data_IF_614240039661
#
_entry.id   IF_614240039661
#
_cell.length_a   1.000
_cell.length_b   1.000
_cell.length_c   1.000
_cell.angle_alpha   90.00
_cell.angle_beta   90.00
_cell.angle_gamma   90.00
#
_symmetry.space_group_name_H-M   'P 1'
#
loop_
_entity.id
_entity.type
_entity.pdbx_description
1 polymer ?
#
# COMPACT_ATOMS: atom_id res chain seq x y z
N UNK A 1 3.07 9.45 -13.39
CA UNK A 1 3.66 9.70 -11.46
C UNK A 1 4.97 8.82 -11.50
N UNK A 2 6.13 9.65 -11.56
CA UNK A 2 7.49 8.85 -10.97
C UNK A 2 7.45 8.39 -9.90
N UNK A 3 7.61 6.98 -9.44
CA UNK A 3 7.79 6.68 -8.06
C UNK A 3 9.20 6.51 -7.80
N UNK A 4 9.40 7.38 -6.69
CA UNK A 4 11.27 7.23 -6.17
C UNK A 4 10.87 6.28 -5.15
N UNK A 5 12.10 5.43 -4.91
CA UNK A 5 12.25 4.48 -4.22
C UNK A 5 12.64 4.81 -3.07
N UNK A 6 12.58 3.67 -1.66
CA UNK A 6 12.87 4.45 -0.36
C UNK A 6 13.90 4.93 -0.30
N UNK A 7 14.86 4.23 -0.77
CA UNK A 7 16.46 4.49 -0.86
C UNK A 7 16.33 6.27 -1.62
N UNK A 8 15.81 6.31 -2.75
CA UNK A 8 16.57 7.69 -2.81
C UNK A 8 15.61 8.74 -2.68
N UNK A 9 14.75 8.89 -1.63
CA UNK A 9 13.63 10.06 -1.30
C UNK A 9 13.85 10.29 0.05
N UNK A 10 13.51 11.17 1.13
CA UNK A 10 13.24 11.76 2.14
C UNK A 10 11.77 11.13 3.10
N UNK A 11 12.25 11.03 4.41
CA UNK A 11 11.09 10.32 4.47
C UNK A 11 9.99 11.96 5.33
N UNK A 12 10.76 12.80 5.70
CA UNK A 12 9.77 14.11 5.93
C UNK A 12 8.99 14.07 5.09
N UNK A 13 9.02 13.60 3.50
CA UNK A 13 7.74 13.85 2.59
C UNK A 13 6.31 13.25 3.38
N UNK A 14 7.08 12.29 4.18
CA UNK A 14 5.58 11.68 4.48
C UNK A 14 5.39 11.98 5.92
N UNK A 15 6.69 12.18 6.75
CA UNK A 15 6.41 12.43 8.26
C UNK A 15 7.00 13.94 8.41
N UNK A 16 6.56 14.98 8.00
CA UNK A 16 7.42 15.80 8.31
C UNK A 16 7.99 16.58 9.43
N UNK A 17 7.20 16.10 10.32
CA UNK A 17 8.12 16.67 11.78
C UNK A 17 9.02 15.43 12.14
N UNK A 18 9.33 14.41 11.78
CA UNK A 18 10.59 13.63 11.68
C UNK A 18 11.73 13.81 11.91
N UNK A 19 12.15 14.02 13.26
CA UNK A 19 13.38 14.41 13.75
C UNK A 19 14.50 12.87 13.47
N UNK A 20 14.21 11.73 14.26
CA UNK A 20 14.90 10.89 14.15
C UNK A 20 14.63 10.13 12.81
N UNK A 21 15.12 9.94 11.51
CA UNK A 21 14.87 9.13 10.42
C UNK A 21 15.18 7.50 10.60
N UNK A 22 16.17 6.82 11.22
CA UNK A 22 16.70 5.48 11.06
C UNK A 22 15.79 4.61 11.87
N UNK A 23 14.99 5.16 12.83
CA UNK A 23 14.20 3.86 13.57
C UNK A 23 13.19 3.43 12.85
N UNK A 24 12.73 4.88 12.04
CA UNK A 24 10.90 4.66 11.20
C UNK A 24 11.89 4.22 9.87
N UNK A 25 13.00 4.20 8.93
CA UNK A 25 13.73 3.95 7.90
C UNK A 25 14.03 2.41 8.08
N UNK A 26 14.21 1.85 9.30
CA UNK A 26 14.24 0.08 9.46
C UNK A 26 13.43 -0.38 9.58
N UNK A 27 12.52 0.18 10.34
CA UNK A 27 11.04 -0.64 9.79
C UNK A 27 10.48 -0.89 8.56
N UNK A 28 10.58 0.57 7.91
CA UNK A 28 9.88 0.62 6.19
C UNK A 28 10.82 -0.52 5.78
N UNK A 29 11.97 -0.52 5.64
CA UNK A 29 13.17 -1.28 4.85
C UNK A 29 12.44 -3.06 5.32
N UNK A 30 12.06 -3.46 6.65
CA UNK A 30 11.89 -4.66 6.80
C UNK A 30 10.24 -4.79 5.90
N UNK A 31 9.31 -3.67 5.94
CA UNK A 31 8.05 -3.83 5.23
C UNK A 31 8.35 -3.98 3.47
N UNK A 32 9.52 -3.64 2.92
CA UNK A 32 9.91 -3.66 1.66
C UNK A 32 10.11 -4.77 1.52
N UNK A 33 10.96 -5.31 2.15
CA UNK A 33 11.24 -6.76 1.83
C UNK A 33 10.38 -7.66 2.16
N UNK A 34 9.48 -7.29 3.03
CA UNK A 34 7.73 -8.29 3.03
C UNK A 34 7.50 -8.49 1.94
N UNK A 35 7.12 -7.17 0.72
CA UNK A 35 6.30 -7.27 -0.57
C UNK A 35 7.67 -7.73 -1.40
N UNK A 36 8.39 -7.26 -1.46
CA UNK A 36 9.49 -7.76 -2.26
C UNK A 36 9.78 -9.09 -2.46
N UNK A 37 9.40 -10.47 -1.29
CA UNK A 37 9.23 -11.54 -1.51
C UNK A 37 7.97 -11.98 -1.85
N UNK A 38 7.20 -11.28 -1.43
CA UNK A 38 5.07 -11.53 -2.23
C UNK A 38 5.39 -11.66 -3.48
N UNK A 39 6.38 -10.54 -4.15
CA UNK A 39 6.58 -10.29 -5.78
C UNK A 39 7.23 -11.16 -6.40
N UNK A 40 7.82 -11.94 -5.44
CA UNK A 40 8.71 -12.52 -6.30
C UNK A 40 8.00 -14.07 -6.26
N UNK A 41 7.59 -14.42 -5.22
CA UNK A 41 6.51 -15.51 -4.71
C UNK A 41 5.77 -15.26 -5.75
N UNK A 42 5.02 -14.38 -6.60
CA UNK A 42 4.22 -14.25 -7.65
C UNK A 42 5.05 -14.76 -8.93
N UNK A 43 6.20 -14.84 -8.81
CA UNK A 43 7.14 -14.64 -9.99
C UNK A 43 7.51 -13.18 -11.12
N UNK A 44 7.20 -12.18 -10.38
CA UNK A 44 7.77 -11.11 -10.30
C UNK A 44 8.52 -10.02 -9.98
N UNK A 45 9.56 -9.19 -10.20
CA UNK A 45 10.65 -8.73 -9.16
C UNK A 45 9.67 -7.87 -8.71
N UNK A 46 9.97 -7.55 -7.24
CA UNK A 46 9.69 -6.24 -6.22
C UNK A 46 9.84 -4.95 -6.46
N UNK A 47 9.57 -3.92 -6.35
CA UNK A 47 9.59 -2.44 -5.96
C UNK A 47 10.26 -2.10 -4.64
N UNK A 48 9.50 -2.96 -3.56
CA UNK A 48 9.76 -2.66 -2.57
C UNK A 48 8.95 -1.14 -2.43
N UNK A 49 8.98 -0.23 -1.12
CA UNK A 49 8.24 0.96 -0.90
C UNK A 49 9.16 1.81 -2.10
N UNK A 50 8.07 2.70 -2.25
CA UNK A 50 7.98 3.93 -3.13
C UNK A 50 7.18 5.23 -2.57
N UNK A 51 7.66 6.36 -3.03
CA UNK A 51 7.06 7.97 -2.65
C UNK A 51 6.08 7.96 -3.84
N UNK A 52 4.98 8.15 -3.30
CA UNK A 52 3.75 8.72 -4.42
C UNK A 52 3.70 10.42 -4.02
N UNK A 53 4.13 10.76 -5.00
CA UNK A 53 3.38 12.72 -4.85
C UNK A 53 2.45 12.89 -5.63
N UNK A 54 1.42 13.34 -5.14
CA UNK A 54 0.62 14.24 -5.75
C UNK A 54 0.81 15.60 -6.35
N UNK A 55 0.70 15.63 -7.82
CA UNK A 55 1.24 16.79 -8.23
C UNK A 55 0.73 18.40 -7.83
N UNK A 56 1.40 18.74 -7.26
CA UNK A 56 1.38 20.21 -6.14
C UNK A 56 1.04 20.06 -4.71
N UNK A 57 1.36 18.65 -4.54
CA UNK A 57 1.27 18.87 -2.81
C UNK A 57 2.34 18.59 -1.94
N UNK A 58 3.22 19.34 -1.50
CA UNK A 58 3.82 19.14 -0.20
C UNK A 58 4.28 17.88 0.48
N UNK A 59 3.44 17.16 -0.25
CA UNK A 59 3.45 15.80 0.55
C UNK A 59 3.44 14.45 -0.05
N UNK A 60 3.57 13.40 0.11
CA UNK A 60 4.09 12.02 -0.64
C UNK A 60 3.24 11.16 0.54
N UNK A 61 2.56 10.36 -0.25
CA UNK A 61 2.15 8.78 0.19
C UNK A 61 3.58 8.21 0.24
N UNK A 62 3.01 6.98 0.68
CA UNK A 62 4.20 5.80 0.92
C UNK A 62 3.62 4.36 0.18
N UNK A 63 3.92 3.97 -0.68
CA UNK A 63 2.96 2.74 -1.20
C UNK A 63 4.54 1.85 -1.09
N UNK A 64 3.89 0.24 -1.56
CA UNK A 64 4.35 -0.92 -2.19
C UNK A 64 3.39 -1.53 -2.43
N UNK A 65 3.44 -2.32 -4.24
CA UNK A 65 2.83 -3.49 -4.74
C UNK A 65 3.08 -4.46 -4.89
N UNK A 66 2.60 -5.32 -5.17
CA UNK A 66 3.04 -6.77 -5.63
C UNK A 66 1.62 -6.94 -6.50
N UNK A 67 1.51 -7.02 -7.78
CA UNK A 67 0.64 -8.07 -8.60
C UNK A 67 1.30 -8.97 -10.00
N UNK A 68 -0.19 -9.80 -9.87
CA UNK A 68 0.16 -10.49 -11.54
C UNK A 68 -0.93 -9.93 -12.50
N UNK A 69 -1.14 -10.72 -13.36
CA UNK A 69 -2.39 -10.03 -14.44
C UNK A 69 -4.02 -10.36 -13.71
N UNK A 70 -4.22 -11.00 -12.71
CA UNK A 70 -5.54 -11.25 -12.18
C UNK A 70 -5.62 -10.81 -10.45
N UNK A 71 -4.41 -10.37 -9.99
CA UNK A 71 -4.84 -10.25 -8.37
C UNK A 71 -3.66 -9.15 -8.15
N UNK A 72 -3.87 -8.06 -7.24
CA UNK A 72 -2.63 -6.83 -6.60
C UNK A 72 -2.77 -7.02 -5.37
N UNK A 73 -1.78 -6.74 -4.44
CA UNK A 73 -1.59 -6.47 -3.13
C UNK A 73 -0.79 -5.21 -3.21
N UNK A 74 -1.36 -4.28 -2.36
CA UNK A 74 -0.83 -3.30 -2.48
C UNK A 74 -1.03 -3.01 -0.51
N UNK A 75 0.12 -1.95 -0.34
CA UNK A 75 0.49 -1.23 1.15
C UNK A 75 0.01 0.20 0.62
N UNK A 76 -0.11 1.04 1.32
CA UNK A 76 -0.13 2.74 1.26
C UNK A 76 0.02 3.15 2.35
N UNK A 77 0.69 4.29 2.78
CA UNK A 77 0.47 5.39 3.70
C UNK A 77 0.26 6.43 3.38
N UNK A 78 -0.62 7.22 3.80
CA UNK A 78 -1.53 8.90 3.53
C UNK A 78 -1.72 9.15 4.97
N UNK A 79 -1.78 10.97 4.21
CA UNK A 79 -2.32 11.79 5.08
C UNK A 79 -4.01 11.00 5.53
N UNK A 80 -4.53 11.57 6.63
CA UNK A 80 -5.73 11.52 6.78
C UNK A 80 -6.71 11.75 5.46
N UNK A 81 -7.45 11.29 5.41
CA UNK A 81 -8.70 12.04 4.29
C UNK A 81 -9.64 12.03 4.96
N UNK A 82 -10.43 13.23 5.10
CA UNK A 82 -11.56 13.61 5.47
C UNK A 82 -12.80 12.99 4.14
N UNK A 83 -13.75 12.48 4.25
CA UNK A 83 -14.84 12.21 3.30
C UNK A 83 -15.92 13.17 3.46
N UNK A 84 -15.45 14.15 4.01
CA UNK A 84 -16.33 15.48 3.55
C UNK A 84 -15.83 16.35 3.09
N UNK A 85 -14.84 16.24 3.59
CA UNK A 85 -13.76 17.96 2.83
C UNK A 85 -12.80 17.31 2.06
N UNK A 86 -12.95 17.43 0.73
CA UNK A 86 -11.80 17.64 -0.31
C UNK A 86 -10.48 18.14 -0.02
N UNK A 87 -10.25 18.35 1.31
CA UNK A 87 -9.35 19.03 1.78
C UNK A 87 -8.05 17.92 2.87
N UNK A 88 -7.25 18.03 2.58
CA UNK A 88 -6.10 16.90 3.01
C UNK A 88 -5.75 17.71 4.54
N UNK A 89 -6.20 16.85 5.34
CA UNK A 89 -5.70 17.09 6.68
C UNK A 89 -3.96 16.61 6.77
N UNK A 90 -3.03 17.79 7.85
CA UNK A 90 -2.15 17.22 7.96
C UNK A 90 -2.64 16.27 9.17
N UNK A 91 -1.47 14.87 9.40
CA UNK A 91 -1.16 14.03 10.03
C UNK A 91 -0.35 14.90 11.68
N UNK A 92 -0.78 14.31 12.34
CA UNK A 92 -1.65 13.06 12.60
C UNK A 92 -3.48 12.67 12.78
N UNK A 93 -3.53 11.97 12.31
CA UNK A 93 -3.19 10.61 12.07
C UNK A 93 -2.86 10.32 10.86
N UNK A 94 -1.40 9.21 10.53
CA UNK A 94 -1.10 8.65 9.45
C UNK A 94 -2.69 7.13 8.94
N UNK A 95 -3.35 7.70 7.55
CA UNK A 95 -3.73 6.24 7.73
C UNK A 95 -2.60 5.12 6.81
N UNK A 96 -2.55 4.09 7.49
CA UNK A 96 -1.92 2.82 6.75
C UNK A 96 -3.02 1.84 6.05
N UNK A 97 -3.53 2.13 4.84
CA UNK A 97 -4.14 0.89 4.19
C UNK A 97 -3.44 -0.36 3.26
N UNK A 98 -4.27 -1.75 3.65
CA UNK A 98 -3.83 -2.77 2.92
C UNK A 98 -4.89 -3.48 1.92
N UNK A 99 -5.06 -3.16 0.54
CA UNK A 99 -5.69 -3.89 -0.57
C UNK A 99 -5.02 -4.99 -0.91
N UNK A 100 -6.17 -5.92 -0.81
CA UNK A 100 -5.98 -6.47 -2.16
C UNK A 100 -7.33 -6.78 -3.05
N UNK A 101 -7.08 -6.24 -4.74
CA UNK A 101 -7.74 -6.32 -5.54
C UNK A 101 -7.61 -7.42 -6.35
N UNK A 102 -8.99 -7.53 -7.26
CA UNK A 102 -8.43 -8.30 -8.72
C UNK A 102 -8.71 -7.40 -9.96
N UNK A 103 -8.67 -7.56 -11.02
CA UNK A 103 -8.76 -7.42 -12.18
C UNK A 103 -10.43 -7.30 -13.23
N UNK A 104 -11.15 -6.65 -13.05
CA UNK A 104 -12.33 -6.58 -13.77
C UNK A 104 -12.16 -7.25 -14.79
N UNK A 105 -13.22 -8.17 -14.99
CA UNK A 105 -13.56 -8.99 -16.02
C UNK A 105 -14.98 -8.65 -17.07
N UNK A 106 -15.60 -7.87 -16.33
CA UNK A 106 -16.72 -7.42 -17.06
C UNK A 106 -16.30 -6.32 -18.54
N UNK A 107 -17.78 -6.55 -19.38
CA UNK A 107 -17.25 -6.18 -20.82
C UNK A 107 -17.04 -4.47 -20.67
N UNK A 108 -17.07 -3.31 -19.28
CA UNK A 108 -16.93 -2.55 -19.38
C UNK A 108 -16.08 -2.76 -17.86
N UNK A 109 -14.71 -2.24 -18.47
CA UNK A 109 -13.38 -2.74 -17.47
C UNK A 109 -13.48 -1.53 -16.57
N UNK A 110 -13.83 -1.39 -15.59
CA UNK A 110 -13.43 -0.25 -14.03
C UNK A 110 -12.06 -0.87 -13.81
N UNK A 111 -11.23 -1.50 -13.99
CA UNK A 111 -10.02 -1.69 -13.33
C UNK A 111 -9.91 -2.77 -13.07
N UNK A 112 -9.54 -2.67 -11.49
CA UNK A 112 -9.78 -3.41 -10.11
C UNK A 112 -10.71 -3.14 -9.31
N UNK A 113 -11.56 -4.71 -8.53
CA UNK A 113 -12.18 -4.68 -7.37
C UNK A 113 -12.07 -5.43 -6.39
N UNK A 114 -11.91 -4.56 -5.22
CA UNK A 114 -11.12 -4.51 -3.93
C UNK A 114 -12.25 -6.16 -3.44
N UNK A 115 -11.40 -6.99 -2.59
CA UNK A 115 -11.80 -7.69 -2.43
C UNK A 115 -11.73 -7.99 -0.66
N UNK A 116 -10.58 -7.59 -0.52
CA UNK A 116 -10.68 -7.40 1.12
C UNK A 116 -9.17 -6.32 1.35
N UNK A 117 -9.59 -6.02 2.27
CA UNK A 117 -8.90 -4.33 3.22
C UNK A 117 -8.55 -4.34 4.40
N UNK A 118 -7.81 -3.94 4.90
CA UNK A 118 -7.53 -4.01 6.37
C UNK A 118 -7.14 -1.95 6.10
N UNK A 119 -7.13 -1.70 7.72
CA UNK A 119 -7.13 -0.05 7.73
C UNK A 119 -6.70 0.41 9.14
N UNK A 120 -5.59 0.74 9.23
CA UNK A 120 -5.58 1.60 10.71
C UNK A 120 -4.57 3.00 11.03
N UNK A 121 -5.48 3.46 11.74
CA UNK A 121 -4.91 5.15 12.15
C UNK A 121 -3.82 4.74 12.65
N UNK A 122 -2.41 6.25 12.53
CA UNK A 122 -1.59 6.00 13.13
C UNK A 122 -0.84 7.64 14.03
N UNK A 123 -0.53 7.51 15.44
CA UNK A 123 -0.63 8.66 15.96
C UNK A 123 1.22 9.46 15.46
N UNK A 124 1.98 8.67 15.49
CA UNK A 124 3.35 8.71 15.55
C UNK A 124 4.28 8.21 13.97
N UNK A 125 5.07 8.66 13.07
CA UNK A 125 5.72 8.17 12.00
C UNK A 125 6.07 6.84 12.79
N UNK A 126 6.74 6.23 13.73
CA UNK A 126 6.99 4.86 13.98
C UNK A 126 5.98 3.62 14.18
N UNK A 127 4.74 3.75 14.65
CA UNK A 127 3.10 3.77 15.09
C UNK A 127 2.94 3.43 13.22
N UNK A 128 3.14 4.64 12.87
CA UNK A 128 2.70 4.28 11.44
C UNK A 128 3.78 3.32 10.16
N UNK A 129 4.85 3.35 10.43
CA UNK A 129 5.69 2.49 10.49
C UNK A 129 5.81 1.56 10.47
N UNK A 130 5.32 0.97 12.04
CA UNK A 130 5.18 -0.20 12.18
C UNK A 130 3.87 -1.19 11.90
N UNK A 131 2.78 -0.29 11.70
CA UNK A 131 1.51 -0.29 10.62
C UNK A 131 1.72 -0.82 9.15
N UNK A 132 2.60 -0.32 8.77
CA UNK A 132 2.99 -0.63 7.58
C UNK A 132 3.73 -2.26 7.45
N UNK A 133 4.70 -2.41 8.32
CA UNK A 133 5.13 -3.37 8.45
C UNK A 133 4.20 -4.81 8.54
N UNK A 134 3.21 -4.28 9.79
CA UNK A 134 2.32 -5.22 9.81
C UNK A 134 1.11 -5.34 8.87
N UNK A 135 0.83 -4.27 8.05
CA UNK A 135 -0.12 -5.05 6.73
C UNK A 135 1.04 -5.72 5.51
N UNK A 136 1.47 -5.47 5.65
CA UNK A 136 3.04 -6.11 4.32
C UNK A 136 2.90 -7.75 4.98
N UNK A 137 3.01 -7.92 6.47
CA UNK A 137 2.90 -9.32 6.36
C UNK A 137 1.80 -9.64 6.46
N UNK A 138 0.24 -9.26 6.75
CA UNK A 138 -0.82 -9.67 6.01
C UNK A 138 -0.65 -10.34 4.78
N UNK A 139 -0.17 -9.32 3.84
CA UNK A 139 -0.11 -9.08 2.51
C UNK A 139 0.25 -10.38 1.89
N UNK A 140 1.87 -10.42 2.60
CA UNK A 140 2.33 -11.24 2.41
C UNK A 140 1.91 -12.60 2.47
N UNK A 141 1.16 -12.95 3.64
CA UNK A 141 1.03 -14.24 4.33
C UNK A 141 -0.35 -14.46 3.52
N UNK A 142 -1.24 -13.97 3.61
CA UNK A 142 -2.45 -13.95 2.18
C UNK A 142 -2.40 -14.12 0.53
N UNK A 143 -0.99 -13.48 0.00
CA UNK A 143 -0.29 -14.10 -1.03
C UNK A 143 0.44 -15.09 -1.12
N UNK A 144 0.47 -16.12 -0.31
CA UNK A 144 1.51 -17.13 -0.41
C UNK A 144 0.45 -18.41 0.31
N UNK A 145 -0.05 -17.87 1.05
CA UNK A 145 -1.28 -19.50 1.58
C UNK A 145 -2.31 -19.25 0.80
N UNK A 146 -2.76 -18.66 -0.05
CA UNK A 146 -4.01 -18.72 -0.85
C UNK A 146 -3.72 -19.27 -2.48
N UNK A 147 -4.36 -20.48 -3.03
CA UNK A 147 -4.34 -20.49 -4.35
C UNK A 147 -4.68 -19.41 -5.61
N UNK A 148 -4.36 -19.28 -6.12
CA UNK A 148 -4.41 -17.64 -7.02
C UNK A 148 -5.88 -17.57 -7.78
N UNK A 149 -6.10 -18.97 -7.93
CA UNK A 149 -7.63 -19.46 -8.35
C UNK A 149 -8.79 -19.01 -7.14
N UNK A 150 -8.35 -19.29 -6.32
CA UNK A 150 -9.07 -18.59 -5.31
C UNK A 150 -9.49 -16.78 -4.83
N UNK A 151 -9.16 -15.95 -5.25
CA UNK A 151 -8.50 -14.63 -5.22
C UNK A 151 -10.29 -14.32 -6.43
N UNK A 152 -10.17 -15.01 -7.57
CA UNK A 152 -11.42 -14.79 -8.83
C UNK A 152 -12.44 -14.89 -8.14
N UNK A 153 -12.70 -15.83 -7.06
CA UNK A 153 -13.85 -16.24 -6.63
C UNK A 153 -14.41 -15.34 -5.43
N UNK A 154 -13.92 -14.63 -4.69
CA UNK A 154 -14.09 -13.65 -4.12
C UNK A 154 -14.89 -11.91 -5.07
N UNK A 155 -14.66 -12.16 -6.23
CA UNK A 155 -15.14 -10.88 -6.90
C UNK A 155 -16.81 -10.92 -6.91
N UNK A 156 -17.21 -10.35 -5.87
CA UNK A 156 -19.09 -9.96 -6.28
C UNK A 156 -19.22 -9.13 -6.96
N UNK A 157 -18.73 -8.09 -7.62
CA UNK A 157 -18.67 -7.27 -8.26
C UNK A 157 -18.66 -7.28 -9.81
N UNK A 158 -18.23 -8.58 -10.07
CA UNK A 158 -17.91 -8.57 -11.84
C UNK A 158 -19.59 -9.45 -11.82
N UNK A 159 -20.46 -9.73 -11.22
CA UNK A 159 -21.64 -10.91 -10.97
C UNK A 159 -22.56 -10.03 -11.66
N UNK A 160 -22.20 -8.77 -12.03
CA UNK A 160 -23.39 -8.55 -13.17
C UNK A 160 -23.29 -8.64 -14.72
N UNK A 161 -24.04 -10.36 -15.02
CA UNK A 161 -24.28 -10.37 -16.13
C UNK A 161 -25.55 -10.04 -16.74
#
# INVERSE_FOLDING_TARGET
>A
MEAIPLAEGDLRWVFPELIDVDPVLDVLRQAAVRVERLAGHLGRPGAGLVFDHLPGAPYAGLSAFAEIEEVAFRVHVSPPRDPHRHVLTLPPPWQVEGEISVRCDAIRDCGRHEIETVESAHGTPLDAADGVLTVAGWLYQRGTTEPQASWRKRDVLSRHR
#
